data_IF_441949816858
#
_entry.id   IF_441949816858
#
_cell.length_a   1.000
_cell.length_b   1.000
_cell.length_c   1.000
_cell.angle_alpha   90.00
_cell.angle_beta   90.00
_cell.angle_gamma   90.00
#
_symmetry.space_group_name_H-M   'P 1'
#
loop_
_entity.id
_entity.type
_entity.pdbx_description
1 polymer ?
#
# COMPACT_ATOMS: atom_id res chain seq x y z
N UNK A 1 -29.89 -17.62 20.59
CA UNK A 1 -29.55 -18.45 19.45
C UNK A 1 -28.92 -18.01 18.56
N UNK A 2 -27.35 -19.06 18.46
CA UNK A 2 -25.96 -19.49 18.37
C UNK A 2 -26.58 -19.23 16.54
N UNK A 3 -25.68 -18.16 15.91
CA UNK A 3 -25.50 -18.37 14.65
C UNK A 3 -25.43 -19.80 13.80
N UNK A 4 -26.17 -20.04 12.20
CA UNK A 4 -26.21 -21.52 11.94
C UNK A 4 -24.75 -21.48 11.89
N UNK A 5 -23.89 -20.59 11.29
CA UNK A 5 -22.43 -21.08 10.72
C UNK A 5 -22.04 -21.42 12.08
N UNK A 6 -21.91 -21.22 13.32
CA UNK A 6 -20.96 -21.83 14.48
C UNK A 6 -21.34 -23.26 14.33
N UNK A 7 -22.72 -23.93 13.56
CA UNK A 7 -23.19 -24.86 13.69
C UNK A 7 -22.63 -26.49 12.62
N UNK A 8 -22.59 -25.65 11.57
CA UNK A 8 -21.45 -25.97 10.70
C UNK A 8 -19.71 -26.08 10.78
N UNK A 9 -19.84 -25.27 11.25
CA UNK A 9 -18.03 -25.00 12.01
C UNK A 9 -17.93 -26.44 12.55
N UNK A 10 -18.56 -27.13 13.46
CA UNK A 10 -18.41 -28.19 14.52
C UNK A 10 -19.03 -29.27 13.92
N UNK A 11 -19.78 -29.23 12.66
CA UNK A 11 -20.06 -30.35 12.27
C UNK A 11 -19.43 -31.69 11.44
N UNK A 12 -18.51 -30.84 10.58
CA UNK A 12 -17.80 -31.61 9.37
C UNK A 12 -16.34 -30.79 9.44
N UNK A 13 -15.26 -30.52 10.39
CA UNK A 13 -14.05 -30.06 10.23
C UNK A 13 -13.38 -30.29 9.17
N UNK A 14 -13.64 -31.60 8.70
CA UNK A 14 -12.49 -32.25 8.02
C UNK A 14 -12.56 -31.56 6.55
N UNK A 15 -13.75 -31.40 6.06
CA UNK A 15 -13.95 -30.90 4.56
C UNK A 15 -13.57 -29.67 4.66
N UNK A 16 -13.66 -28.69 5.48
CA UNK A 16 -12.85 -27.13 5.69
C UNK A 16 -11.55 -27.29 5.76
N UNK A 17 -10.78 -28.16 6.07
CA UNK A 17 -9.53 -27.99 6.34
C UNK A 17 -8.83 -28.01 5.31
N UNK A 18 -8.98 -28.85 3.97
CA UNK A 18 -8.59 -28.56 2.73
C UNK A 18 -9.41 -27.38 1.19
N UNK A 19 -10.24 -26.71 2.15
CA UNK A 19 -10.39 -25.75 1.58
C UNK A 19 -9.80 -24.69 2.01
N UNK A 20 -9.93 -24.25 3.56
CA UNK A 20 -8.77 -23.48 3.91
C UNK A 20 -7.88 -23.30 3.49
N UNK A 21 -7.30 -24.64 3.52
CA UNK A 21 -5.24 -24.42 2.53
C UNK A 21 -5.06 -23.75 1.47
N UNK A 22 -6.41 -24.19 0.46
CA UNK A 22 -6.26 -23.55 -0.55
C UNK A 22 -6.83 -21.95 -0.84
N UNK A 23 -7.16 -21.51 0.32
CA UNK A 23 -7.82 -19.75 0.54
C UNK A 23 -6.72 -19.72 1.03
N UNK A 24 -5.77 -20.37 1.84
CA UNK A 24 -4.14 -19.70 2.87
C UNK A 24 -3.53 -19.29 1.72
N UNK A 25 -3.12 -20.46 0.45
CA UNK A 25 -2.35 -19.92 -0.40
C UNK A 25 -2.23 -19.32 -1.05
N UNK A 26 -3.95 -18.92 -1.71
CA UNK A 26 -4.06 -17.20 -2.72
C UNK A 26 -4.41 -16.09 -1.65
N UNK A 27 -4.27 -16.60 -0.45
CA UNK A 27 -3.74 -15.10 0.52
C UNK A 27 -2.25 -15.20 0.62
N UNK A 28 -1.70 -16.02 0.82
CA UNK A 28 -0.38 -15.73 0.63
C UNK A 28 0.23 -15.04 -0.49
N UNK A 29 -0.15 -16.04 -0.83
CA UNK A 29 0.44 -15.36 -2.68
C UNK A 29 -0.02 -14.12 -3.12
N UNK A 30 -1.33 -13.16 -3.16
CA UNK A 30 -1.77 -11.79 -2.56
C UNK A 30 -1.00 -11.00 -1.66
N UNK A 31 -0.66 -11.19 -0.69
CA UNK A 31 -0.03 -10.83 0.61
C UNK A 31 1.54 -10.64 0.56
N UNK A 32 1.76 -11.57 -0.29
CA UNK A 32 3.58 -11.21 -0.87
C UNK A 32 3.35 -9.75 -1.80
N UNK A 33 2.67 -10.07 -2.79
CA UNK A 33 2.31 -8.44 -3.81
C UNK A 33 2.23 -7.38 -2.86
N UNK A 34 1.51 -7.32 -2.16
CA UNK A 34 1.02 -6.42 -1.01
C UNK A 34 2.42 -6.36 -0.65
N UNK A 35 2.94 -6.69 0.70
CA UNK A 35 3.99 -6.25 1.14
C UNK A 35 5.15 -5.69 0.23
N UNK A 36 5.16 -6.02 -0.41
CA UNK A 36 6.44 -5.47 -1.80
C UNK A 36 6.15 -4.19 -1.96
N UNK A 37 4.43 -4.11 -2.75
CA UNK A 37 4.00 -2.70 -3.30
C UNK A 37 4.14 -1.69 -1.51
N UNK A 38 3.79 -2.49 -0.36
CA UNK A 38 3.43 -1.22 0.65
C UNK A 38 5.23 -1.00 0.92
N UNK A 39 5.68 -1.92 0.58
CA UNK A 39 7.05 -1.59 1.16
C UNK A 39 7.95 -0.54 0.37
N UNK A 40 7.56 -0.36 -0.99
CA UNK A 40 8.12 0.43 -1.99
C UNK A 40 6.94 1.85 -1.81
N UNK A 41 6.00 1.32 -1.35
CA UNK A 41 5.14 3.08 -1.04
C UNK A 41 5.88 3.60 0.15
N UNK A 42 6.27 2.94 1.28
CA UNK A 42 6.78 3.60 2.37
C UNK A 42 8.37 4.03 1.74
N UNK A 43 9.25 3.52 1.11
CA UNK A 43 10.58 3.73 0.72
C UNK A 43 10.19 5.26 -0.05
N UNK A 44 9.25 4.77 -0.78
CA UNK A 44 8.90 6.75 -1.69
C UNK A 44 8.44 7.91 -0.63
N UNK A 45 8.10 7.23 0.53
CA UNK A 45 6.98 8.03 1.27
C UNK A 45 8.12 8.70 2.23
N UNK A 46 9.07 7.63 2.66
CA UNK A 46 10.17 8.05 3.56
C UNK A 46 11.29 9.21 2.82
N UNK A 47 11.69 9.04 1.48
CA UNK A 47 12.09 9.61 0.52
C UNK A 47 11.55 10.86 0.40
N UNK A 48 10.44 11.56 0.04
CA UNK A 48 9.61 12.64 0.28
C UNK A 48 10.33 13.31 1.98
N UNK A 49 9.50 12.60 3.05
CA UNK A 49 9.70 13.41 4.29
C UNK A 49 11.18 13.56 4.40
N UNK A 50 11.94 12.93 3.81
CA UNK A 50 13.06 12.94 4.21
C UNK A 50 14.20 14.15 2.97
N UNK A 51 13.47 14.33 2.04
CA UNK A 51 14.21 15.36 1.08
C UNK A 51 13.18 16.67 1.50
N UNK A 52 11.76 16.64 1.60
CA UNK A 52 11.26 17.98 2.72
C UNK A 52 12.38 18.25 3.66
N UNK A 53 12.27 17.74 4.89
CA UNK A 53 12.98 17.74 5.84
C UNK A 53 14.36 18.64 5.80
N UNK A 54 15.54 17.89 4.10
CA UNK A 54 16.41 18.16 4.14
C UNK A 54 16.59 19.58 3.40
N UNK A 55 15.75 19.85 2.63
CA UNK A 55 15.18 21.02 1.52
C UNK A 55 15.22 22.12 2.88
N UNK A 56 14.04 22.07 3.48
CA UNK A 56 13.78 22.89 5.07
C UNK A 56 14.68 23.04 5.92
N UNK A 57 16.01 22.67 6.36
CA UNK A 57 16.60 23.03 6.90
C UNK A 57 17.87 23.71 6.02
N UNK A 58 18.70 23.15 4.76
CA UNK A 58 18.88 23.53 3.77
C UNK A 58 18.81 25.03 3.51
N UNK A 59 17.28 25.45 3.59
CA UNK A 59 16.87 26.76 2.94
C UNK A 59 16.90 28.05 4.48
N UNK A 60 16.35 27.23 5.56
CA UNK A 60 17.31 28.02 6.55
C UNK A 60 18.38 28.57 6.82
N UNK A 61 18.94 27.81 6.39
CA UNK A 61 21.15 27.38 6.34
C UNK A 61 21.25 29.01 5.53
N UNK A 62 20.23 28.90 4.35
CA UNK A 62 20.62 30.11 3.32
C UNK A 62 20.08 31.05 3.59
N UNK A 63 18.67 31.00 4.35
CA UNK A 63 18.24 32.60 4.88
C UNK A 63 19.15 32.75 5.78
N UNK A 64 19.90 32.21 6.60
CA UNK A 64 20.41 32.78 7.71
C UNK A 64 21.83 33.47 7.37
N UNK A 65 22.44 32.67 6.51
CA UNK A 65 23.61 33.32 5.30
C UNK A 65 23.75 34.22 4.91
N UNK A 66 22.49 34.83 4.18
CA UNK A 66 21.81 35.75 3.62
C UNK A 66 21.45 37.08 4.33
N UNK A 67 20.80 36.65 5.44
CA UNK A 67 20.76 37.76 6.58
C UNK A 67 22.37 38.16 6.94
N UNK A 68 23.14 37.62 6.97
CA UNK A 68 24.13 38.29 7.58
C UNK A 68 25.17 38.61 6.78
N UNK A 69 25.17 37.82 5.36
CA UNK A 69 26.22 38.78 4.33
C UNK A 69 25.64 39.48 3.16
N UNK A 70 24.46 39.50 3.23
CA UNK A 70 23.55 40.59 2.12
C UNK A 70 23.71 40.49 0.98
N UNK A 71 24.57 39.35 0.88
CA UNK A 71 25.27 38.59 -0.25
C UNK A 71 24.46 37.73 -1.05
N UNK A 72 23.44 38.23 -2.14
CA UNK A 72 22.82 37.51 -3.20
C UNK A 72 23.57 36.42 -3.81
N UNK A 73 24.54 35.40 -3.16
CA UNK A 73 24.55 33.80 -4.01
C UNK A 73 23.68 33.08 -4.66
N UNK A 74 23.67 33.03 -5.86
CA UNK A 74 22.58 32.08 -6.70
C UNK A 74 22.93 30.68 -6.11
N UNK A 75 23.80 29.90 -5.87
CA UNK A 75 24.55 28.61 -5.28
C UNK A 75 23.41 28.55 -4.26
N UNK A 76 23.14 29.78 -3.06
CA UNK A 76 22.63 29.52 -1.58
C UNK A 76 20.95 28.96 -1.92
N UNK A 77 20.63 28.90 -2.95
CA UNK A 77 19.16 28.92 -2.99
C UNK A 77 18.60 27.72 -4.17
N UNK A 78 19.82 27.26 -5.49
CA UNK A 78 20.08 26.05 -5.81
C UNK A 78 20.22 24.79 -4.87
N UNK A 79 21.31 25.17 -3.37
CA UNK A 79 21.64 23.84 -3.34
C UNK A 79 19.95 23.40 -2.30
N UNK A 80 19.26 24.05 -1.89
CA UNK A 80 18.08 23.25 -1.20
C UNK A 80 17.24 23.11 -2.28
N UNK A 81 17.11 23.61 -3.16
CA UNK A 81 16.20 22.84 -5.13
C UNK A 81 16.31 21.94 -5.15
N UNK A 82 17.98 21.29 -4.99
CA UNK A 82 18.20 20.01 -4.92
C UNK A 82 17.56 19.02 -4.74
N UNK A 83 17.38 18.91 -3.14
CA UNK A 83 16.23 17.81 -2.45
C UNK A 83 15.06 18.15 -2.62
N UNK A 84 14.28 18.91 -2.94
CA UNK A 84 12.99 19.67 -3.36
C UNK A 84 12.88 18.60 -4.62
N UNK A 85 13.87 18.84 -5.61
CA UNK A 85 13.64 18.05 -6.94
C UNK A 85 13.57 16.57 -7.04
N UNK A 86 14.59 15.99 -6.16
CA UNK A 86 13.96 14.69 -5.62
C UNK A 86 13.07 14.32 -4.99
N UNK A 87 12.53 15.03 -3.64
CA UNK A 87 10.74 15.02 -3.73
C UNK A 87 9.82 14.76 -4.38
N UNK A 88 9.82 16.27 -5.53
CA UNK A 88 8.67 16.12 -6.33
C UNK A 88 9.04 15.23 -7.09
N UNK A 89 9.96 14.09 -7.92
CA UNK A 89 10.25 12.81 -8.09
C UNK A 89 9.71 11.67 -7.22
N UNK A 90 9.63 11.49 -6.03
CA UNK A 90 9.42 10.84 -5.50
C UNK A 90 7.70 10.71 -5.18
N UNK A 91 7.25 12.16 -5.41
CA UNK A 91 5.81 12.55 -5.21
C UNK A 91 5.05 12.02 -6.56
N UNK A 92 5.74 12.45 -7.73
CA UNK A 92 5.15 11.84 -9.33
C UNK A 92 4.92 10.49 -9.00
N UNK A 93 6.43 9.57 -8.27
CA UNK A 93 6.26 8.51 -8.86
C UNK A 93 5.17 7.69 -7.75
N UNK A 94 4.75 8.44 -6.69
CA UNK A 94 3.39 7.95 -5.84
C UNK A 94 2.04 8.13 -6.64
N UNK A 95 2.31 9.10 -7.12
CA UNK A 95 1.56 9.75 -7.75
C UNK A 95 0.74 8.84 -9.46
N UNK A 96 1.95 8.08 -10.32
CA UNK A 96 1.36 7.13 -11.15
C UNK A 96 1.38 6.48 -10.18
N UNK A 97 1.52 5.36 -9.39
CA UNK A 97 1.35 4.37 -8.94
C UNK A 97 -0.17 4.18 -8.49
N UNK A 98 -0.88 3.67 -9.56
CA UNK A 98 -2.78 3.56 -9.92
C UNK A 98 -3.07 3.19 -9.13
N UNK A 99 -4.18 3.83 -8.22
CA UNK A 99 -5.18 3.55 -6.79
C UNK A 99 -5.44 2.03 -7.08
N UNK A 100 -4.59 1.45 -5.41
CA UNK A 100 -4.86 0.18 -5.13
C UNK A 100 -6.19 -0.75 -4.75
N UNK A 101 -7.42 0.00 -6.13
CA UNK A 101 -8.21 -0.29 -5.75
C UNK A 101 -9.09 -1.60 -6.12
N UNK A 102 -7.98 -2.47 -6.60
CA UNK A 102 -7.98 -3.93 -7.41
C UNK A 102 -7.29 -4.76 -6.53
N UNK A 103 -7.09 -4.55 -5.29
CA UNK A 103 -6.59 -5.12 -4.34
C UNK A 103 -7.73 -6.24 -3.72
N UNK A 104 -7.85 -7.79 -4.09
CA UNK A 104 -8.56 -8.49 -3.20
C UNK A 104 -9.86 -8.36 -4.74
N UNK A 105 -10.31 -7.59 -5.78
CA UNK A 105 -11.04 -7.70 -6.71
C UNK A 105 -10.91 -9.12 -7.54
N UNK A 106 -10.11 -9.91 -7.83
CA UNK A 106 -9.87 -11.26 -8.35
C UNK A 106 -10.75 -12.18 -7.16
N UNK A 107 -10.23 -12.08 -5.90
CA UNK A 107 -10.74 -13.26 -5.29
C UNK A 107 -11.82 -12.93 -4.58
N UNK A 108 -12.37 -11.64 -4.90
CA UNK A 108 -13.76 -11.45 -4.60
C UNK A 108 -14.65 -12.10 -5.54
N UNK A 109 -14.52 -12.23 -6.91
CA UNK A 109 -14.87 -12.08 -8.22
C UNK A 109 -15.27 -13.80 -8.29
N UNK A 110 -13.70 -14.34 -7.80
CA UNK A 110 -13.94 -16.19 -7.69
C UNK A 110 -14.89 -16.20 -6.45
N UNK A 111 -14.52 -15.75 -5.32
CA UNK A 111 -15.45 -15.96 -3.88
C UNK A 111 -17.18 -16.25 -4.38
N UNK A 112 -17.39 -15.27 -5.47
CA UNK A 112 -18.64 -14.97 -5.51
C UNK A 112 -19.36 -15.51 -6.57
N UNK A 113 -18.41 -15.93 -7.55
CA UNK A 113 -18.59 -17.20 -8.79
C UNK A 113 -19.03 -18.59 -7.73
N UNK A 114 -18.20 -19.11 -6.62
CA UNK A 114 -18.28 -20.39 -5.92
C UNK A 114 -19.34 -20.33 -5.34
N UNK A 115 -19.76 -19.09 -4.51
CA UNK A 115 -20.84 -19.03 -3.56
C UNK A 115 -22.58 -19.28 -4.22
N UNK A 116 -22.07 -18.49 -5.67
CA UNK A 116 -23.38 -18.95 -6.69
C UNK A 116 -23.36 -20.69 -6.76
N UNK A 117 -22.37 -21.04 -7.62
CA UNK A 117 -22.41 -22.34 -7.65
C UNK A 117 -22.87 -23.28 -6.07
N UNK A 118 -22.53 -23.19 -5.47
CA UNK A 118 -22.70 -23.69 -4.07
C UNK A 118 -24.62 -23.52 -3.58
N UNK A 119 -24.97 -21.95 -3.69
CA UNK A 119 -26.25 -21.92 -3.84
C UNK A 119 -27.21 -22.29 -4.37
N UNK A 120 -26.56 -22.92 -5.91
CA UNK A 120 -27.42 -23.51 -6.32
C UNK A 120 -27.64 -25.23 -6.46
N UNK A 121 -27.18 -25.88 -5.39
CA UNK A 121 -26.94 -26.82 -5.21
C UNK A 121 -27.68 -27.52 -4.15
N UNK A 122 -28.25 -26.59 -3.53
CA UNK A 122 -29.44 -26.38 -2.30
C UNK A 122 -30.80 -27.08 -2.91
N UNK A 123 -31.04 -26.80 -4.12
CA UNK A 123 -33.10 -26.81 -4.44
C UNK A 123 -33.09 -28.02 -5.41
N UNK A 124 -31.94 -28.82 -5.27
CA UNK A 124 -32.01 -30.14 -6.05
C UNK A 124 -32.71 -31.51 -4.88
N UNK A 125 -32.76 -31.46 -3.84
CA UNK A 125 -33.11 -32.62 -2.79
C UNK A 125 -34.22 -32.19 -2.17
#
# INVERSE_FOLDING_TARGET
MWPPLFRILLGEPSLLAEHVTAYAALIKQDAAGWQARLARRLGYVFMLVAGMSLALLLAGVALMLHAVTHASHWLLWVVPAMPLGIAAIALCCLRCEAPAHRAFAHVRTQVAEDLQLFGWKETER
#
